data_IF_595615442236
#
_entry.id   IF_595615442236
#
_cell.length_a   1.000
_cell.length_b   1.000
_cell.length_c   1.000
_cell.angle_alpha   90.00
_cell.angle_beta   90.00
_cell.angle_gamma   90.00
#
_symmetry.space_group_name_H-M   'P 1'
#
loop_
_entity.id
_entity.type
_entity.pdbx_description
1 polymer ?
#
# COMPACT_ATOMS: atom_id res chain seq x y z
N UNK A 1 15.00 4.61 -12.46
CA UNK A 1 13.95 4.26 -11.21
C UNK A 1 14.19 4.63 -10.01
N UNK A 2 15.13 4.35 -9.54
CA UNK A 2 15.29 5.06 -7.78
C UNK A 2 15.48 7.05 -7.40
N UNK A 3 16.17 7.34 -8.30
CA UNK A 3 16.38 8.67 -8.12
C UNK A 3 14.97 9.40 -8.85
N UNK A 4 14.00 8.96 -10.08
CA UNK A 4 13.12 9.86 -10.16
C UNK A 4 11.87 9.49 -9.40
N UNK A 5 11.83 8.48 -7.89
CA UNK A 5 10.81 8.39 -7.28
C UNK A 5 11.12 9.03 -6.54
N UNK A 6 12.68 9.48 -5.70
CA UNK A 6 12.73 10.48 -4.74
C UNK A 6 11.99 11.69 -5.18
N UNK A 7 12.96 12.20 -6.58
CA UNK A 7 12.42 13.70 -6.93
C UNK A 7 11.13 13.75 -7.32
N UNK A 8 9.78 12.51 -7.76
CA UNK A 8 8.58 12.70 -8.03
C UNK A 8 8.21 12.77 -6.36
N UNK A 9 8.68 12.47 -5.86
CA UNK A 9 8.00 12.41 -4.02
C UNK A 9 8.04 14.04 -3.50
N UNK A 10 9.52 14.07 -3.98
CA UNK A 10 9.85 15.81 -3.46
C UNK A 10 8.86 16.97 -4.02
N UNK A 11 9.01 16.82 -5.33
CA UNK A 11 7.40 17.39 -6.25
C UNK A 11 6.82 17.61 -5.88
N UNK A 12 6.04 16.25 -5.36
CA UNK A 12 4.17 16.61 -4.17
C UNK A 12 4.81 16.81 -2.55
N UNK A 13 5.77 16.84 -2.03
CA UNK A 13 5.58 17.09 -0.54
C UNK A 13 4.24 18.12 -0.33
N UNK A 14 3.74 18.79 -0.64
CA UNK A 14 2.99 19.88 -0.26
C UNK A 14 1.59 19.33 -0.04
N UNK A 15 1.21 18.23 -0.84
CA UNK A 15 -0.03 17.79 -0.19
C UNK A 15 0.17 16.91 1.45
N UNK A 16 1.44 16.52 1.58
CA UNK A 16 1.66 15.28 2.74
C UNK A 16 2.12 16.47 4.08
N UNK A 17 2.37 18.10 3.67
CA UNK A 17 2.71 19.27 4.64
C UNK A 17 0.88 19.54 5.22
N UNK A 18 0.45 19.76 4.12
CA UNK A 18 -1.66 19.94 4.19
C UNK A 18 -2.31 18.76 5.25
N UNK A 19 -1.53 17.62 4.57
CA UNK A 19 -2.49 16.67 5.88
C UNK A 19 -1.94 16.61 7.35
N UNK A 20 -0.64 17.01 7.34
CA UNK A 20 -0.10 17.14 8.57
C UNK A 20 -1.10 18.14 9.33
N UNK A 21 -0.54 19.31 8.66
CA UNK A 21 -1.43 20.87 9.25
C UNK A 21 -2.94 20.14 9.41
N UNK A 22 -3.56 19.49 8.91
CA UNK A 22 -4.88 19.19 8.81
C UNK A 22 -5.48 18.21 10.47
N UNK A 23 -4.09 17.09 10.70
CA UNK A 23 -4.15 16.57 11.57
C UNK A 23 -4.18 17.06 12.67
N UNK A 24 -3.18 18.32 12.80
CA UNK A 24 -2.43 18.63 13.89
C UNK A 24 -3.79 19.76 14.29
N UNK A 25 -4.81 20.05 13.56
CA UNK A 25 -5.84 21.08 13.39
C UNK A 25 -7.13 20.59 14.05
N UNK A 26 -7.50 18.97 13.73
CA UNK A 26 -8.52 18.29 14.07
C UNK A 26 -8.13 17.41 15.14
N UNK A 27 -6.80 17.28 15.74
CA UNK A 27 -6.79 16.96 17.40
C UNK A 27 -6.36 18.49 18.17
N UNK A 28 -6.93 19.48 17.43
CA UNK A 28 -6.75 20.49 18.75
C UNK A 28 -5.28 21.04 19.33
N UNK A 29 -4.04 20.68 18.76
CA UNK A 29 -2.62 20.17 19.74
C UNK A 29 -2.61 21.89 18.78
N UNK A 30 -1.48 22.45 20.38
CA UNK A 30 -0.75 23.49 19.73
C UNK A 30 0.67 23.22 19.15
N UNK A 31 1.20 21.85 19.54
CA UNK A 31 2.33 21.65 18.70
C UNK A 31 1.76 20.46 18.63
N UNK A 32 2.59 19.53 17.34
CA UNK A 32 1.99 18.12 17.08
C UNK A 32 3.65 17.61 16.40
N UNK A 33 3.93 16.63 17.38
CA UNK A 33 5.09 15.73 16.97
C UNK A 33 4.65 14.03 16.23
N UNK A 34 6.04 13.83 16.48
CA UNK A 34 6.03 12.68 15.24
C UNK A 34 5.35 11.46 16.31
N UNK A 35 4.57 11.52 17.84
CA UNK A 35 4.23 10.30 17.96
C UNK A 35 2.36 10.91 17.82
N UNK A 36 1.92 11.86 17.62
CA UNK A 36 0.93 12.26 17.05
C UNK A 36 0.70 12.04 16.07
N UNK A 37 0.96 11.52 15.14
CA UNK A 37 0.98 11.27 13.56
C UNK A 37 0.16 10.25 13.56
N UNK A 38 0.22 9.27 14.42
CA UNK A 38 -0.68 8.12 14.93
C UNK A 38 -1.85 8.46 15.52
N UNK A 39 -2.28 9.23 15.81
CA UNK A 39 -3.53 9.28 16.71
C UNK A 39 -4.72 9.58 14.98
N UNK A 40 -5.99 8.52 15.71
CA UNK A 40 -6.75 8.09 14.24
C UNK A 40 -7.65 9.81 14.78
N UNK A 41 -8.15 10.26 13.52
CA UNK A 41 -8.53 11.46 13.25
C UNK A 41 -10.29 11.09 13.42
N UNK A 42 -10.63 10.30 13.75
CA UNK A 42 -11.99 9.10 13.38
C UNK A 42 -12.35 8.05 14.09
N UNK A 43 -13.63 7.64 14.84
CA UNK A 43 -13.81 6.29 15.80
C UNK A 43 -14.56 5.72 15.36
N UNK A 44 -14.63 6.01 13.83
CA UNK A 44 -16.09 5.22 13.19
C UNK A 44 -15.44 3.92 12.25
N UNK A 45 -14.24 2.90 13.28
CA UNK A 45 -13.80 1.80 12.74
C UNK A 45 -15.06 0.51 13.12
N UNK A 46 -15.82 0.81 14.37
CA UNK A 46 -16.23 0.03 14.55
C UNK A 46 -18.10 0.00 13.82
N UNK A 47 -17.84 1.07 13.13
CA UNK A 47 -19.20 1.05 12.41
C UNK A 47 -19.23 0.71 10.66
N UNK A 48 -17.76 -0.36 10.13
CA UNK A 48 -18.05 -1.36 9.75
C UNK A 48 -17.90 -2.73 10.24
N UNK A 49 -18.69 -3.27 11.17
CA UNK A 49 -18.86 -4.06 11.90
C UNK A 49 -19.34 -5.18 10.82
N UNK A 50 -19.14 -6.63 10.91
CA UNK A 50 -19.74 -7.58 9.85
C UNK A 50 -19.49 -8.99 9.83
N UNK A 51 -19.64 -9.66 9.86
CA UNK A 51 -19.38 -11.27 9.99
C UNK A 51 -18.90 -11.67 8.63
N UNK A 52 -17.84 -12.91 8.50
CA UNK A 52 -17.05 -13.05 7.68
C UNK A 52 -17.92 -13.78 6.21
N UNK A 53 -19.15 -13.78 6.28
CA UNK A 53 -20.11 -14.52 5.50
C UNK A 53 -20.27 -12.94 4.68
N UNK A 54 -20.59 -11.79 5.33
CA UNK A 54 -21.27 -10.66 4.84
C UNK A 54 -19.82 -10.36 4.23
N UNK A 55 -18.70 -9.75 4.73
CA UNK A 55 -17.00 -9.58 4.30
C UNK A 55 -17.09 -10.35 2.75
N UNK A 56 -17.09 -11.68 2.91
CA UNK A 56 -17.15 -12.49 1.49
C UNK A 56 -18.25 -11.44 0.51
N UNK A 57 -19.18 -10.88 0.91
CA UNK A 57 -20.10 -10.53 -0.25
C UNK A 57 -19.71 -8.90 -0.50
N UNK A 58 -18.96 -8.07 0.69
CA UNK A 58 -18.50 -6.85 0.20
C UNK A 58 -17.30 -6.82 -0.64
N UNK A 59 -16.11 -7.92 -0.21
CA UNK A 59 -15.26 -7.65 -1.28
C UNK A 59 -15.32 -8.61 -2.69
N UNK A 60 -16.30 -9.40 -2.86
CA UNK A 60 -17.34 -10.20 -4.44
C UNK A 60 -17.58 -9.03 -4.71
N UNK A 61 -18.61 -7.83 -4.17
CA UNK A 61 -18.95 -6.75 -5.01
C UNK A 61 -17.98 -5.90 -5.50
N UNK A 62 -17.11 -5.34 -4.19
CA UNK A 62 -16.03 -4.55 -4.66
C UNK A 62 -15.20 -4.86 -5.87
N UNK A 63 -14.78 -6.18 -6.19
CA UNK A 63 -13.77 -6.73 -6.72
C UNK A 63 -14.49 -6.97 -8.19
N UNK A 64 -15.75 -6.80 -8.11
CA UNK A 64 -16.62 -7.23 -9.31
C UNK A 64 -15.62 -6.08 -10.64
N UNK A 65 -15.46 -5.03 -10.80
CA UNK A 65 -14.72 -4.74 -11.79
C UNK A 65 -13.77 -5.66 -12.39
N UNK A 66 -12.70 -6.45 -11.84
CA UNK A 66 -11.85 -7.33 -12.40
C UNK A 66 -12.41 -8.38 -13.33
N UNK A 67 -13.82 -8.36 -13.33
CA UNK A 67 -14.35 -9.47 -14.59
C UNK A 67 -14.82 -10.75 -14.08
N UNK A 68 -15.15 -11.40 -15.06
CA UNK A 68 -16.11 -13.08 -14.96
C UNK A 68 -14.62 -13.51 -14.45
N UNK A 69 -14.04 -13.84 -14.92
CA UNK A 69 -12.48 -15.32 -14.86
C UNK A 69 -11.60 -14.57 -13.23
N UNK A 70 -11.71 -13.35 -13.14
CA UNK A 70 -11.38 -13.07 -11.41
C UNK A 70 -12.20 -13.51 -10.49
N UNK A 71 -13.90 -12.79 -10.73
CA UNK A 71 -15.08 -13.44 -10.05
C UNK A 71 -15.31 -14.99 -9.86
N UNK A 72 -14.66 -15.53 -10.59
CA UNK A 72 -14.89 -17.01 -10.68
C UNK A 72 -14.16 -17.51 -9.66
N UNK A 73 -12.78 -17.35 -9.84
CA UNK A 73 -11.57 -17.72 -9.14
C UNK A 73 -11.75 -17.48 -7.92
N UNK A 74 -12.28 -16.15 -7.44
CA UNK A 74 -12.66 -15.85 -6.20
C UNK A 74 -13.80 -16.30 -5.39
N UNK A 75 -14.98 -16.37 -6.37
CA UNK A 75 -15.72 -17.42 -5.52
C UNK A 75 -15.39 -18.74 -5.36
N UNK A 76 -14.25 -19.72 -5.96
CA UNK A 76 -13.84 -20.94 -5.63
C UNK A 76 -12.86 -20.86 -4.74
N UNK A 77 -12.12 -19.66 -4.12
CA UNK A 77 -11.45 -19.68 -3.22
C UNK A 77 -12.33 -19.68 -1.85
N UNK A 78 -13.71 -19.00 -2.04
CA UNK A 78 -14.50 -19.05 -0.83
C UNK A 78 -15.25 -20.40 -0.74
N UNK A 79 -15.67 -21.12 -1.79
CA UNK A 79 -16.18 -22.02 -1.64
C UNK A 79 -15.39 -23.37 -1.40
N UNK A 80 -14.35 -23.53 -2.24
CA UNK A 80 -13.25 -23.92 -1.42
C UNK A 80 -12.43 -24.31 -0.22
N UNK A 81 -12.50 -23.30 0.54
CA UNK A 81 -11.89 -23.18 1.58
C UNK A 81 -10.44 -23.15 1.37
N UNK A 82 -10.16 -22.04 1.07
CA UNK A 82 -8.48 -22.02 0.87
C UNK A 82 -8.02 -21.30 2.28
N UNK A 83 -9.32 -20.55 2.99
CA UNK A 83 -9.24 -19.66 3.92
C UNK A 83 -9.31 -20.45 5.30
N UNK A 84 -8.19 -20.23 6.14
CA UNK A 84 -8.28 -20.66 8.03
C UNK A 84 -8.82 -19.38 8.41
N UNK A 85 -9.93 -19.21 9.03
CA UNK A 85 -10.27 -17.72 8.75
C UNK A 85 -10.17 -16.81 10.45
N UNK A 86 -10.53 -17.81 11.52
CA UNK A 86 -10.34 -17.21 12.86
C UNK A 86 -9.23 -17.85 13.56
N UNK A 87 -9.61 -16.80 14.42
CA UNK A 87 -8.02 -16.83 15.52
C UNK A 87 -8.39 -18.28 16.34
N UNK A 88 -7.38 -18.89 16.67
CA UNK A 88 -7.37 -20.29 17.69
C UNK A 88 -5.74 -20.33 18.52
N UNK A 89 -5.89 -21.28 19.72
CA UNK A 89 -4.46 -21.64 20.04
C UNK A 89 -3.70 -22.42 19.48
N UNK A 90 -2.47 -21.56 19.74
CA UNK A 90 -1.78 -21.63 18.72
C UNK A 90 -1.53 -21.33 17.50
N UNK A 91 -2.22 -20.73 17.07
CA UNK A 91 -2.59 -20.19 15.57
C UNK A 91 -1.45 -18.83 15.70
N UNK A 92 -0.72 -18.55 14.74
CA UNK A 92 0.17 -17.35 14.47
C UNK A 92 -0.60 -16.40 14.26
N UNK A 93 -0.70 -14.82 15.08
CA UNK A 93 -1.05 -13.58 14.65
C UNK A 93 -0.74 -13.23 12.83
N UNK A 94 -1.52 -12.37 13.08
CA UNK A 94 -1.44 -11.79 11.22
C UNK A 94 -2.02 -12.07 10.46
N UNK A 95 -1.77 -11.92 8.95
CA UNK A 95 -2.10 -13.02 8.01
C UNK A 95 -1.68 -13.17 6.99
N UNK A 96 -1.52 -14.21 5.92
CA UNK A 96 -0.49 -14.35 5.13
C UNK A 96 -1.31 -15.20 3.82
N UNK A 97 -0.99 -15.08 2.76
CA UNK A 97 -1.24 -16.22 1.67
C UNK A 97 -0.37 -16.79 1.29
N UNK A 98 -0.30 -18.08 1.21
CA UNK A 98 0.69 -19.16 -0.20
C UNK A 98 0.03 -20.18 -1.56
N UNK A 99 1.24 -19.58 -1.59
CA UNK A 99 0.57 -20.20 -3.36
C UNK A 99 1.79 -21.46 -3.39
N UNK A 100 0.97 -21.99 -3.68
CA UNK A 100 2.19 -23.47 -4.24
C UNK A 100 1.21 -24.50 -5.35
N UNK A 101 2.74 -24.71 -6.43
CA UNK A 101 2.38 -25.02 -7.81
C UNK A 101 1.64 -26.56 -7.47
N UNK A 102 0.80 -26.41 -8.61
CA UNK A 102 -0.29 -27.94 -8.83
C UNK A 102 -1.67 -27.99 -7.62
N UNK A 103 -1.17 -27.06 -6.25
CA UNK A 103 -2.43 -27.14 -5.38
C UNK A 103 -3.33 -25.89 -5.86
N UNK A 104 -4.05 -25.59 -4.93
CA UNK A 104 -4.63 -24.34 -4.42
C UNK A 104 -3.82 -23.32 -3.42
N UNK A 105 -4.16 -21.99 -3.41
CA UNK A 105 -3.43 -20.97 -2.78
C UNK A 105 -4.34 -21.83 -1.39
N UNK A 106 -3.53 -21.27 -0.01
CA UNK A 106 -3.90 -21.29 1.19
C UNK A 106 -3.83 -20.04 2.01
N UNK A 107 -4.87 -19.13 2.62
CA UNK A 107 -5.16 -17.98 3.15
C UNK A 107 -5.46 -18.66 4.86
N UNK A 108 -3.92 -17.88 5.85
CA UNK A 108 -4.60 -17.80 7.03
C UNK A 108 -5.15 -16.64 7.16
N UNK A 109 -6.12 -15.88 8.19
CA UNK A 109 -6.60 -14.83 8.68
C UNK A 109 -6.53 -15.13 10.05
N UNK A 110 -7.17 -13.91 11.12
CA UNK A 110 -7.37 -13.69 12.06
C UNK A 110 -8.51 -12.37 11.78
N UNK A 111 -9.87 -12.83 11.55
CA UNK A 111 -10.94 -12.33 11.17
C UNK A 111 -11.49 -11.52 12.43
N UNK A 112 -11.25 -10.48 12.14
CA UNK A 112 -12.61 -9.25 13.63
C UNK A 112 -13.36 -8.94 12.86
N UNK A 113 -14.20 -8.81 13.23
CA UNK A 113 -15.43 -7.74 12.70
C UNK A 113 -15.46 -5.99 13.00
N UNK A 114 -14.59 -5.82 11.98
CA UNK A 114 -14.01 -4.58 11.43
C UNK A 114 -14.03 -4.60 10.03
N UNK A 115 -13.36 -2.95 9.70
CA UNK A 115 -13.07 -2.57 8.57
C UNK A 115 -11.34 -3.41 8.01
N UNK A 116 -10.51 -3.13 9.04
CA UNK A 116 -9.14 -3.76 8.69
C UNK A 116 -9.17 -5.09 8.08
N UNK A 117 -10.36 -5.79 9.16
CA UNK A 117 -10.33 -7.37 8.64
C UNK A 117 -10.74 -7.81 7.11
N UNK A 118 -12.31 -6.86 6.94
CA UNK A 118 -12.34 -7.01 5.35
C UNK A 118 -11.25 -6.66 4.20
N UNK A 119 -10.65 -5.80 4.63
CA UNK A 119 -9.32 -5.34 3.52
C UNK A 119 -8.28 -6.13 3.63
N UNK A 120 -8.23 -6.83 4.70
CA UNK A 120 -6.79 -7.88 4.69
C UNK A 120 -7.64 -8.61 3.92
N UNK A 121 -9.16 -9.63 4.46
CA UNK A 121 -9.52 -10.50 3.64
C UNK A 121 -9.19 -10.11 2.28
N UNK A 122 -9.98 -8.42 1.29
CA UNK A 122 -9.26 -8.61 0.20
C UNK A 122 -7.74 -8.77 -0.44
N UNK A 123 -7.10 -8.35 0.14
CA UNK A 123 -5.83 -8.48 0.05
C UNK A 123 -4.83 -9.74 0.13
N UNK A 124 -5.38 -10.46 1.18
CA UNK A 124 -5.16 -11.83 0.85
C UNK A 124 -5.27 -12.52 0.04
N UNK A 125 -7.01 -12.54 -0.54
CA UNK A 125 -7.41 -12.45 -1.70
C UNK A 125 -6.61 -11.91 -2.72
N UNK A 126 -6.24 -11.31 -2.98
CA UNK A 126 -4.99 -10.67 -3.77
C UNK A 126 -3.66 -11.28 -4.15
N UNK A 127 -3.27 -11.97 -3.03
CA UNK A 127 -2.46 -13.04 -3.32
C UNK A 127 -2.13 -13.72 -3.76
N UNK A 128 -3.46 -14.95 -2.95
CA UNK A 128 -3.96 -15.70 -3.11
C UNK A 128 -4.63 -15.65 -4.85
N UNK A 129 -5.01 -15.00 -5.67
CA UNK A 129 -5.75 -15.09 -6.96
C UNK A 129 -3.97 -14.39 -8.23
N UNK A 130 -3.05 -13.75 -7.28
CA UNK A 130 -1.84 -13.38 -8.42
C UNK A 130 -1.29 -15.12 -8.26
N UNK A 131 -1.50 -16.28 -7.32
CA UNK A 131 -0.61 -17.01 -6.95
C UNK A 131 -1.10 -18.26 -8.01
N UNK A 132 -2.33 -18.18 -8.12
CA UNK A 132 -3.54 -18.84 -8.84
C UNK A 132 -3.35 -18.66 -9.97
N UNK A 133 -3.12 -17.41 -10.55
CA UNK A 133 -3.40 -16.93 -12.15
C UNK A 133 -1.97 -17.70 -13.07
N UNK A 134 -0.79 -16.97 -11.65
CA UNK A 134 0.24 -17.80 -12.20
C UNK A 134 0.47 -19.31 -12.40
N UNK A 135 -0.07 -19.95 -11.06
CA UNK A 135 0.30 -21.48 -11.52
C UNK A 135 -0.32 -21.94 -12.43
N UNK A 136 -1.52 -21.28 -13.08
CA UNK A 136 -2.34 -21.85 -13.99
C UNK A 136 -2.05 -21.44 -15.24
N UNK A 137 -1.41 -20.43 -15.28
CA UNK A 137 -0.78 -20.35 -16.94
C UNK A 137 1.17 -20.52 -16.87
N UNK A 138 1.66 -20.79 -16.09
CA UNK A 138 3.33 -20.61 -15.94
C UNK A 138 3.61 -22.40 -16.13
N UNK A 139 4.85 -22.67 -16.00
CA UNK A 139 5.36 -23.41 -15.81
C UNK A 139 5.52 -23.24 -14.05
N UNK A 140 5.82 -24.44 -13.65
CA UNK A 140 6.78 -24.53 -12.54
C UNK A 140 8.17 -23.52 -11.96
N UNK A 141 8.71 -23.57 -13.07
CA UNK A 141 10.28 -22.66 -12.79
C UNK A 141 9.60 -21.20 -12.81
N UNK A 142 8.62 -20.95 -13.77
CA UNK A 142 8.32 -19.34 -14.14
C UNK A 142 6.92 -19.11 -13.23
N UNK A 143 6.36 -20.06 -12.39
CA UNK A 143 5.24 -19.98 -11.77
C UNK A 143 5.39 -19.08 -10.57
N UNK A 144 6.55 -18.62 -9.68
CA UNK A 144 7.20 -17.67 -8.81
C UNK A 144 7.00 -16.13 -9.23
N UNK A 145 5.82 -15.42 -8.42
CA UNK A 145 6.51 -14.20 -8.80
C UNK A 145 7.59 -13.07 -8.13
N UNK A 146 8.53 -12.11 -8.21
CA UNK A 146 9.31 -11.40 -7.33
C UNK A 146 8.66 -10.71 -6.21
N UNK A 147 9.01 -10.39 -5.31
CA UNK A 147 8.86 -9.34 -3.99
C UNK A 147 8.45 -8.35 -4.84
N UNK A 148 9.08 -7.82 -5.44
CA UNK A 148 8.40 -6.55 -6.29
C UNK A 148 7.16 -6.52 -7.08
N UNK A 149 6.65 -7.54 -7.27
CA UNK A 149 5.28 -7.56 -7.90
C UNK A 149 4.03 -8.07 -7.29
N UNK A 150 4.51 -8.97 -5.84
CA UNK A 150 4.26 -9.59 -4.97
C UNK A 150 2.72 -8.45 -4.33
N UNK A 151 2.93 -7.33 -3.88
CA UNK A 151 2.02 -6.41 -3.51
C UNK A 151 1.01 -5.91 -4.20
N UNK A 152 1.65 -5.51 -5.79
CA UNK A 152 0.73 -4.88 -6.48
C UNK A 152 -0.47 -5.84 -6.54
N UNK A 153 -1.16 -7.18 -6.19
CA UNK A 153 -2.24 -7.57 -6.59
C UNK A 153 -3.04 -7.31 -5.18
N UNK A 154 -2.72 -7.67 -4.23
CA UNK A 154 -3.05 -7.05 -2.83
C UNK A 154 -3.41 -5.82 -2.76
N UNK A 155 -2.95 -5.44 -2.86
CA UNK A 155 -3.07 -3.33 -2.92
C UNK A 155 -3.81 -2.94 -3.69
N UNK A 156 -4.28 -3.56 -4.91
CA UNK A 156 -5.40 -3.10 -6.08
C UNK A 156 -6.23 -4.12 -5.65
N UNK A 157 -6.59 -4.48 -4.89
CA UNK A 157 -7.75 -5.51 -4.04
C UNK A 157 -8.37 -4.17 -3.39
N UNK A 158 -7.31 -3.95 -2.61
CA UNK A 158 -7.35 -2.83 -1.26
C UNK A 158 -8.06 -1.56 -1.68
N UNK A 159 -7.34 -0.97 -3.06
CA UNK A 159 -7.90 0.41 -2.85
C UNK A 159 -9.31 0.02 -4.12
N UNK A 160 -9.34 -0.78 -5.22
CA UNK A 160 -10.54 -1.05 -5.69
C UNK A 160 -11.72 -1.52 -4.25
N UNK A 161 -12.07 -2.22 -3.49
CA UNK A 161 -12.55 -2.16 -1.82
C UNK A 161 -13.13 -1.22 -1.22
N UNK A 162 -12.13 0.13 -1.38
CA UNK A 162 -11.82 1.21 -0.61
C UNK A 162 -12.96 2.11 -1.76
N UNK A 163 -12.63 2.34 -2.62
CA UNK A 163 -13.53 3.31 -3.77
C UNK A 163 -14.95 2.94 -4.19
N UNK A 164 -15.04 1.36 -3.79
CA UNK A 164 -16.64 0.79 -3.93
C UNK A 164 -17.04 0.99 -2.34
N UNK A 165 -16.36 0.87 -1.04
CA UNK A 165 -17.28 1.23 0.09
C UNK A 165 -17.47 2.68 0.10
N UNK A 166 -16.28 4.27 -0.59
CA UNK A 166 -16.72 5.13 -0.54
C UNK A 166 -17.88 5.48 -0.82
N UNK A 167 -18.43 4.48 -2.08
CA UNK A 167 -19.89 4.69 -3.13
C UNK A 167 -20.86 4.78 -2.08
N UNK A 168 -21.00 4.27 -0.98
CA UNK A 168 -22.11 4.08 0.34
C UNK A 168 -22.07 3.94 1.35
N UNK A 169 -20.79 4.63 1.81
CA UNK A 169 -20.43 5.05 3.40
C UNK A 169 -20.77 6.23 3.69
N UNK A 170 -21.46 6.37 4.85
CA UNK A 170 -21.99 7.47 5.86
C UNK A 170 -20.48 8.94 5.87
N UNK A 171 -21.62 9.67 6.25
CA UNK A 171 -20.02 11.11 5.94
C UNK A 171 -19.00 10.40 7.26
N UNK A 172 -19.27 9.96 8.00
CA UNK A 172 -18.33 9.61 9.39
C UNK A 172 -17.56 8.31 8.81
N UNK A 173 -17.96 7.46 8.06
CA UNK A 173 -17.60 6.51 7.37
C UNK A 173 -16.46 6.78 6.26
N UNK A 174 -16.96 7.77 5.73
CA UNK A 174 -15.93 8.35 4.55
C UNK A 174 -14.56 9.40 5.28
N UNK A 175 -14.75 10.08 6.59
CA UNK A 175 -13.96 10.66 6.97
C UNK A 175 -12.76 9.04 7.48
N UNK A 176 -13.28 8.43 8.33
CA UNK A 176 -12.24 6.90 8.81
C UNK A 176 -11.54 6.52 7.17
N UNK A 177 -12.36 6.02 6.04
CA UNK A 177 -11.95 5.36 4.74
C UNK A 177 -10.61 6.44 4.41
N UNK A 178 -10.91 7.92 4.03
CA UNK A 178 -10.59 8.71 3.61
C UNK A 178 -8.97 8.94 4.25
N UNK A 179 -8.92 8.55 5.80
CA UNK A 179 -7.84 9.10 6.62
C UNK A 179 -7.03 7.39 6.68
N UNK A 180 -7.47 6.37 6.40
CA UNK A 180 -7.17 5.07 5.95
C UNK A 180 -6.35 5.26 4.30
N UNK A 181 -6.92 5.78 3.44
CA UNK A 181 -6.14 5.50 2.22
C UNK A 181 -4.67 6.74 2.41
N UNK A 182 -5.15 7.77 3.01
CA UNK A 182 -4.11 9.10 3.22
C UNK A 182 -2.57 8.40 4.60
N UNK A 183 -3.09 7.54 5.30
CA UNK A 183 -2.32 7.10 6.10
C UNK A 183 -1.53 5.94 5.23
N UNK A 184 -2.27 5.13 4.56
CA UNK A 184 -1.63 4.09 3.56
C UNK A 184 -0.66 4.80 2.53
N UNK A 185 -0.70 5.98 1.87
CA UNK A 185 -0.20 6.39 0.82
C UNK A 185 1.17 7.19 1.98
N UNK A 186 0.87 7.53 3.20
CA UNK A 186 1.77 8.31 4.01
C UNK A 186 2.74 7.50 4.23
N UNK A 187 2.56 6.06 5.34
CA UNK A 187 3.41 5.57 5.34
C UNK A 187 4.29 3.99 4.06
N UNK A 188 3.75 4.04 3.61
CA UNK A 188 3.96 2.96 1.82
C UNK A 188 4.67 3.63 1.20
N UNK A 189 4.18 4.81 0.66
CA UNK A 189 5.36 5.33 -0.54
C UNK A 189 5.75 6.90 0.07
N UNK A 190 5.27 7.61 0.86
CA UNK A 190 5.79 8.96 1.26
C UNK A 190 7.50 8.64 2.29
N UNK A 191 6.64 7.69 3.55
CA UNK A 191 7.61 7.17 4.56
C UNK A 191 8.91 6.45 3.82
N UNK A 192 8.42 5.43 3.41
CA UNK A 192 9.24 4.33 1.98
C UNK A 192 10.14 4.72 1.21
N UNK A 193 9.90 6.31 0.15
CA UNK A 193 11.08 6.56 -0.20
C UNK A 193 11.56 7.93 0.84
N UNK A 194 11.25 8.22 2.03
CA UNK A 194 12.15 8.92 2.73
C UNK A 194 13.34 7.61 3.30
N UNK A 195 12.89 6.40 3.44
CA UNK A 195 13.78 5.38 4.07
C UNK A 195 15.10 5.21 2.54
N UNK A 196 13.86 5.48 1.67
CA UNK A 196 15.32 4.93 0.01
C UNK A 196 16.12 5.61 0.34
N UNK A 197 15.34 7.26 0.46
CA UNK A 197 16.58 8.19 -0.02
C UNK A 197 17.72 8.41 1.13
N UNK A 198 17.30 8.09 2.69
CA UNK A 198 18.62 7.97 3.80
C UNK A 198 19.40 6.60 3.34
N UNK A 199 18.57 5.68 2.69
CA UNK A 199 19.81 4.43 2.04
C UNK A 199 20.77 4.75 1.10
N UNK A 200 19.97 5.38 0.13
CA UNK A 200 21.23 6.03 -1.28
C UNK A 200 22.04 7.22 -0.14
N UNK A 201 21.81 7.75 0.47
CA UNK A 201 22.71 8.53 1.24
C UNK A 201 24.02 8.17 1.79
N UNK A 202 23.41 6.99 2.54
CA UNK A 202 24.59 6.56 3.37
C UNK A 202 25.30 5.34 2.82
N UNK A 203 24.99 4.78 1.59
CA UNK A 203 25.81 3.85 0.42
C UNK A 203 26.59 5.04 -0.24
N UNK A 204 26.19 6.45 -0.19
CA UNK A 204 26.79 7.25 -1.55
C UNK A 204 27.95 7.58 -0.58
N UNK A 205 28.06 7.89 0.77
CA UNK A 205 29.00 8.20 1.56
C UNK A 205 30.09 7.24 1.70
N UNK A 206 29.55 6.34 1.22
CA UNK A 206 30.88 4.67 1.57
C UNK A 206 31.06 4.72 0.17
N UNK A 207 30.69 4.94 -1.07
CA UNK A 207 30.80 4.72 -1.96
C UNK A 207 31.80 6.39 -2.45
N UNK A 208 31.73 6.97 -1.92
CA UNK A 208 33.10 8.31 -2.09
C UNK A 208 34.13 8.02 -1.09
N UNK A 209 34.38 7.04 -0.37
CA UNK A 209 35.20 6.41 0.65
C UNK A 209 35.62 7.66 1.73
N UNK A 210 34.22 8.56 2.01
CA UNK A 210 33.84 8.74 3.44
C UNK A 210 33.11 8.17 4.52
N UNK A 211 33.92 8.17 5.75
CA UNK A 211 33.25 7.44 7.16
C UNK A 211 31.91 7.61 7.71
N UNK A 212 31.00 6.76 7.53
CA UNK A 212 29.58 7.40 8.45
C UNK A 212 30.19 7.36 10.14
N UNK A 213 29.53 8.20 9.83
CA UNK A 213 29.45 8.68 11.75
C UNK A 213 28.23 8.94 11.98
N UNK A 214 27.38 8.76 13.30
CA UNK A 214 26.56 8.87 14.15
C UNK A 214 25.83 10.44 13.83
N UNK A 215 26.52 11.14 14.18
CA UNK A 215 26.52 12.88 14.00
C UNK A 215 25.96 13.19 12.61
N UNK A 216 26.83 12.74 11.40
CA UNK A 216 25.98 13.14 9.70
C UNK A 216 25.13 11.92 9.98
N UNK A 217 24.61 10.92 10.16
CA UNK A 217 23.05 10.39 10.07
C UNK A 217 22.02 10.92 10.51
N UNK A 218 22.26 11.24 12.06
CA UNK A 218 21.51 11.78 12.92
C UNK A 218 20.57 13.06 12.51
N UNK A 219 21.98 13.95 11.44
CA UNK A 219 21.75 15.25 11.02
C UNK A 219 20.59 14.98 9.95
N UNK A 220 21.35 14.14 8.83
CA UNK A 220 20.52 14.05 7.82
C UNK A 220 19.19 13.50 7.94
N UNK A 221 19.03 12.75 8.86
CA UNK A 221 17.45 12.41 9.44
C UNK A 221 16.75 13.24 10.12
N UNK A 222 16.88 14.19 11.16
CA UNK A 222 16.67 15.22 11.68
C UNK A 222 16.04 16.19 10.18
N UNK A 223 16.92 16.59 9.66
CA UNK A 223 16.68 17.23 8.45
C UNK A 223 15.66 16.72 6.80
N UNK A 224 15.76 15.43 6.97
CA UNK A 224 14.74 14.61 6.05
C UNK A 224 13.69 14.45 6.61
N UNK A 225 13.32 14.67 7.96
CA UNK A 225 11.94 14.29 8.80
C UNK A 225 11.07 15.70 8.86
N UNK A 226 12.33 17.22 8.72
CA UNK A 226 11.68 18.86 8.06
C UNK A 226 11.42 18.75 7.08
N UNK A 227 11.94 18.22 6.09
CA UNK A 227 11.70 18.17 4.41
C UNK A 227 10.14 17.41 4.43
N UNK A 228 10.08 16.17 4.80
CA UNK A 228 9.12 15.54 4.44
C UNK A 228 7.61 16.02 4.72
N UNK A 229 8.00 16.32 6.32
CA UNK A 229 6.62 15.89 7.31
C UNK A 229 6.03 18.00 7.33
N UNK A 230 6.96 18.88 6.85
CA UNK A 230 6.80 20.26 6.81
C UNK A 230 6.61 21.31 8.02
N UNK A 231 6.33 22.65 7.79
CA UNK A 231 6.48 23.18 9.32
C UNK A 231 5.41 22.80 10.09
N UNK A 232 4.06 21.90 9.89
CA UNK A 232 3.57 21.48 10.99
C UNK A 232 3.87 20.79 11.98
N UNK A 233 4.58 19.94 11.39
CA UNK A 233 5.47 18.75 12.46
C UNK A 233 6.42 19.33 13.56
N UNK A 234 6.48 19.57 14.95
CA UNK A 234 7.29 19.57 15.93
C UNK A 234 8.88 18.07 15.67
N UNK A 235 9.94 18.83 15.01
CA UNK A 235 10.97 17.73 15.22
C UNK A 235 11.83 17.68 16.44
N UNK A 236 11.41 16.77 17.18
CA UNK A 236 12.18 16.71 18.45
C UNK A 236 13.78 16.06 18.18
N UNK A 237 14.51 16.24 18.91
CA UNK A 237 15.83 15.91 19.16
C UNK A 237 16.11 14.46 19.18
N UNK A 238 15.32 13.48 20.02
CA UNK A 238 15.32 11.92 20.03
C UNK A 238 14.65 11.56 18.54
N UNK A 239 13.94 12.25 17.58
CA UNK A 239 13.87 11.37 16.27
C UNK A 239 15.44 11.19 15.14
N UNK A 240 16.46 12.12 16.10
CA UNK A 240 17.35 11.89 15.45
C UNK A 240 18.02 10.70 15.26
N UNK A 241 17.75 9.65 15.97
CA UNK A 241 18.45 8.50 16.02
C UNK A 241 17.27 7.45 15.76
N UNK A 242 16.30 7.74 15.04
CA UNK A 242 15.56 6.44 14.49
C UNK A 242 15.77 5.73 13.99
N UNK A 243 16.35 6.33 12.84
CA UNK A 243 16.81 5.37 11.79
C UNK A 243 17.48 4.35 12.23
N UNK A 244 17.99 4.12 13.16
CA UNK A 244 18.62 3.18 14.08
C UNK A 244 18.05 1.67 14.29
N UNK A 245 16.47 2.07 14.81
CA UNK A 245 15.82 1.09 14.96
C UNK A 245 14.96 0.04 14.06
N UNK A 246 15.52 0.65 12.48
CA UNK A 246 14.70 0.42 11.05
C UNK A 246 15.25 -0.80 10.46
N UNK A 247 14.97 -2.09 10.57
CA UNK A 247 15.48 -3.39 10.46
C UNK A 247 15.91 -3.61 9.24
N UNK A 248 15.33 -2.59 7.81
CA UNK A 248 15.03 -3.18 6.27
C UNK A 248 16.39 -2.47 6.65
N UNK A 249 17.19 -1.21 6.67
CA UNK A 249 18.72 -1.03 6.58
C UNK A 249 19.44 -1.95 5.92
N UNK A 250 19.35 -3.39 7.13
CA UNK A 250 20.29 -4.66 7.29
C UNK A 250 20.30 -5.43 5.52
N UNK A 251 18.56 -4.93 4.95
CA UNK A 251 18.41 -5.71 3.65
C UNK A 251 18.88 -4.85 2.68
N UNK A 252 19.42 -4.34 2.15
CA UNK A 252 20.21 -3.36 0.93
C UNK A 252 19.31 -3.23 0.04
N UNK A 253 18.61 -2.12 -0.13
CA UNK A 253 17.55 -1.31 -1.67
C UNK A 253 16.18 -2.54 -1.17
N UNK A 254 15.93 -2.79 -0.55
CA UNK A 254 14.51 -3.02 0.05
C UNK A 254 13.34 -2.35 -0.45
N UNK A 255 13.28 -1.29 0.93
CA UNK A 255 12.44 0.10 0.97
C UNK A 255 11.49 0.41 0.06
N UNK A 256 12.42 1.00 -1.35
CA UNK A 256 11.18 1.39 -2.14
C UNK A 256 10.46 0.62 -2.61
N UNK A 257 10.61 -0.78 -2.59
CA UNK A 257 9.56 -2.03 -3.26
C UNK A 257 8.28 -1.17 -3.08
N UNK A 258 7.95 -0.54 -1.53
CA UNK A 258 6.72 -0.62 -0.82
C UNK A 258 6.35 0.29 -2.03
N UNK A 259 6.99 1.82 -1.95
CA UNK A 259 6.75 2.57 -2.76
C UNK A 259 6.09 2.17 -4.01
N UNK A 260 6.86 1.27 -4.94
CA UNK A 260 6.74 1.33 -6.13
C UNK A 260 5.49 0.57 -5.94
N UNK A 261 5.21 -0.67 -4.94
CA UNK A 261 4.62 -1.46 -5.20
C UNK A 261 2.71 -1.42 -5.37
N UNK A 262 3.22 0.00 -4.32
CA UNK A 262 1.78 0.83 -4.25
C UNK A 262 1.04 1.51 -5.56
N UNK A 263 2.24 2.33 -5.76
CA UNK A 263 2.36 3.23 -6.93
C UNK A 263 1.83 2.32 -7.98
N UNK A 264 2.54 0.76 -8.35
CA UNK A 264 1.81 0.17 -9.82
C UNK A 264 0.23 -0.17 -9.61
N UNK A 265 0.18 -0.49 -8.46
CA UNK A 265 -1.76 -0.76 -7.55
C UNK A 265 -2.46 0.23 -7.99
N UNK A 266 -2.02 0.94 -7.46
CA UNK A 266 -3.01 2.75 -7.22
C UNK A 266 -3.07 2.91 -9.11
N UNK A 267 -2.10 2.67 -10.25
CA UNK A 267 -2.22 2.89 -11.07
C UNK A 267 -3.39 2.04 -12.18
N UNK A 268 -3.42 0.55 -11.99
CA UNK A 268 -4.09 -0.78 -12.33
C UNK A 268 -5.48 -0.43 -11.62
N UNK A 269 -5.71 0.13 -10.36
CA UNK A 269 -6.92 0.32 -9.99
C UNK A 269 -7.35 1.31 -10.16
N UNK A 270 -6.75 2.51 -10.38
CA UNK A 270 -7.03 3.71 -11.38
C UNK A 270 -7.71 3.33 -13.12
N UNK A 271 -7.08 2.75 -13.76
CA UNK A 271 -7.42 2.29 -14.66
C UNK A 271 -8.48 1.48 -15.08
N UNK A 272 -8.56 0.33 -14.82
CA UNK A 272 -9.65 -0.43 -14.13
C UNK A 272 -11.22 0.63 -13.37
N UNK A 273 -11.03 1.72 -12.67
CA UNK A 273 -12.38 1.97 -12.16
C UNK A 273 -12.89 2.86 -13.16
N UNK A 274 -11.71 3.73 -14.25
CA UNK A 274 -11.88 4.53 -15.34
C UNK A 274 -12.27 3.79 -16.70
N UNK A 275 -12.56 2.63 -16.88
CA UNK A 275 -12.85 1.38 -17.78
C UNK A 275 -11.95 1.99 -18.56
N UNK A 276 -10.84 2.40 -18.65
CA UNK A 276 -9.50 2.04 -19.39
C UNK A 276 -9.44 1.07 -20.78
N UNK A 277 -8.97 0.58 -21.89
CA UNK A 277 -9.29 0.32 -23.03
C UNK A 277 -8.39 -1.15 -22.57
N UNK A 278 -9.00 -2.20 -22.54
CA UNK A 278 -7.58 -3.41 -21.98
C UNK A 278 -7.50 -2.86 -20.80
N UNK A 279 -8.17 -2.57 -19.54
CA UNK A 279 -7.27 -2.25 -17.92
C UNK A 279 -7.35 -3.49 -17.75
N UNK A 280 -8.41 -4.18 -17.86
CA UNK A 280 -9.05 -5.79 -16.95
C UNK A 280 -8.11 -6.87 -17.86
N UNK A 281 -7.91 -6.87 -19.21
CA UNK A 281 -7.34 -7.67 -20.00
C UNK A 281 -5.89 -7.87 -19.42
N UNK A 282 -5.00 -6.26 -19.69
CA UNK A 282 -4.14 -6.23 -19.23
C UNK A 282 -3.45 -7.08 -17.92
N UNK A 283 -4.62 -6.22 -16.59
CA UNK A 283 -4.22 -6.44 -15.17
C UNK A 283 -4.04 -8.28 -15.16
N UNK A 284 -5.10 -8.96 -15.44
CA UNK A 284 -5.20 -10.20 -15.20
C UNK A 284 -3.94 -10.94 -16.12
N UNK A 285 -3.02 -10.55 -17.52
CA UNK A 285 -2.47 -11.07 -17.75
C UNK A 285 -1.17 -10.76 -17.20
N UNK A 286 -0.71 -9.79 -16.57
CA UNK A 286 0.09 -9.63 -15.54
C UNK A 286 -0.15 -10.40 -14.36
N UNK A 287 -1.28 -10.79 -13.51
CA UNK A 287 -1.38 -12.03 -12.61
C UNK A 287 -0.88 -13.27 -13.34
N UNK A 288 -1.25 -13.60 -14.66
CA UNK A 288 -0.79 -14.44 -14.97
C UNK A 288 0.72 -14.67 -15.38
N UNK A 289 1.61 -13.85 -15.44
CA UNK A 289 2.94 -14.11 -16.02
C UNK A 289 3.69 -14.19 -15.29
N UNK A 290 3.85 -14.21 -13.64
CA UNK A 290 4.54 -15.14 -12.99
C UNK A 290 6.00 -14.76 -12.81
N UNK A 291 7.03 -15.12 -13.06
CA UNK A 291 8.50 -14.78 -12.92
C UNK A 291 8.98 -14.98 -14.65
N UNK A 292 7.92 -15.26 -16.09
CA UNK A 292 8.62 -15.39 -17.02
C UNK A 292 9.33 -14.02 -17.57
N UNK A 293 9.15 -12.84 -16.67
CA UNK A 293 10.64 -11.85 -17.21
C UNK A 293 10.90 -10.87 -16.25
N UNK A 294 11.60 -9.90 -16.36
CA UNK A 294 11.78 -9.14 -15.50
C UNK A 294 10.56 -7.95 -14.92
N UNK A 295 10.95 -7.75 -13.60
CA UNK A 295 9.34 -7.11 -13.15
C UNK A 295 8.88 -5.73 -13.64
N UNK A 296 10.07 -5.50 -14.01
CA UNK A 296 9.90 -4.10 -15.00
C UNK A 296 9.08 -4.30 -16.29
N UNK A 297 9.29 -5.15 -17.16
CA UNK A 297 8.67 -5.93 -18.12
C UNK A 297 7.41 -5.83 -18.03
N UNK A 298 7.26 -6.88 -16.89
CA UNK A 298 6.36 -7.64 -16.85
C UNK A 298 4.80 -6.15 -16.68
N UNK A 299 5.41 -5.21 -15.67
CA UNK A 299 4.45 -4.26 -15.42
C UNK A 299 4.50 -3.15 -16.76
N UNK A 300 5.52 -3.05 -17.21
CA UNK A 300 5.46 -2.18 -18.24
C UNK A 300 4.32 -2.45 -19.68
N UNK A 301 4.29 -4.17 -19.99
CA UNK A 301 3.36 -4.66 -20.78
C UNK A 301 2.04 -4.67 -20.23
N UNK A 302 1.56 -4.63 -18.83
CA UNK A 302 0.39 -4.60 -18.15
C UNK A 302 0.55 -3.29 -18.20
N UNK A 303 0.75 -2.02 -18.84
CA UNK A 303 0.75 -0.76 -18.96
C UNK A 303 0.80 0.62 -17.51
N UNK A 304 1.66 -0.21 -16.77
CA UNK A 304 2.22 0.38 -15.72
C UNK A 304 3.55 0.41 -16.32
N UNK A 305 4.31 1.40 -16.58
CA UNK A 305 5.51 1.51 -16.77
C UNK A 305 6.39 2.78 -15.32
N UNK A 306 6.89 2.17 -14.79
CA UNK A 306 7.78 2.40 -12.98
C UNK A 306 9.01 2.92 -13.66
N UNK A 307 9.59 3.00 -14.64
CA UNK A 307 10.71 4.11 -15.47
C UNK A 307 10.70 5.11 -15.61
N UNK A 308 8.89 5.66 -15.56
CA UNK A 308 8.66 6.68 -15.70
C UNK A 308 7.84 7.13 -14.74
N UNK A 309 8.03 8.88 -14.10
CA UNK A 309 7.49 9.06 -13.13
C UNK A 309 6.08 9.05 -13.04
N UNK A 310 5.19 8.34 -14.08
CA UNK A 310 3.47 8.93 -13.81
C UNK A 310 2.73 7.93 -12.96
N UNK A 311 3.07 6.35 -12.70
CA UNK A 311 2.62 6.16 -11.52
C UNK A 311 2.40 6.28 -10.35
N UNK A 312 3.72 6.87 -10.22
CA UNK A 312 3.93 7.75 -8.78
C UNK A 312 3.31 8.96 -8.76
N UNK A 313 3.14 10.14 -9.34
CA UNK A 313 2.35 11.01 -9.88
C UNK A 313 1.17 10.40 -9.80
N UNK A 314 0.34 9.72 -10.50
CA UNK A 314 -0.75 9.38 -10.40
C UNK A 314 -1.21 8.78 -8.62
N UNK A 315 -0.43 8.18 -7.75
CA UNK A 315 -0.69 7.60 -6.97
C UNK A 315 -0.74 9.28 -5.43
N UNK A 316 0.33 10.48 -5.78
CA UNK A 316 0.48 11.35 -4.98
C UNK A 316 -0.70 12.61 -5.44
N UNK A 317 -1.67 12.39 -6.51
CA UNK A 317 -2.38 13.10 -7.16
C UNK A 317 -3.45 12.41 -6.37
N UNK A 318 -3.73 11.33 -6.46
CA UNK A 318 -4.81 10.82 -5.49
C UNK A 318 -4.62 10.81 -4.30
N UNK A 319 -3.99 11.00 -3.77
CA UNK A 319 -3.45 11.52 -2.00
C UNK A 319 -4.08 12.98 -1.91
N UNK A 320 -3.76 13.63 -2.68
CA UNK A 320 -4.05 15.45 -3.13
C UNK A 320 -5.75 15.21 -3.03
N UNK A 321 -6.26 14.93 -3.83
CA UNK A 321 -7.71 14.33 -4.32
C UNK A 321 -8.29 13.52 -2.97
N UNK A 322 -8.11 13.21 -2.94
CA UNK A 322 -8.31 12.17 -0.85
C UNK A 322 -8.88 13.49 -0.20
N UNK A 323 -7.57 14.25 -0.20
CA UNK A 323 -7.64 14.66 1.18
C UNK A 323 -8.25 16.10 0.93
N UNK A 324 -8.18 16.04 -0.25
CA UNK A 324 -9.49 17.46 -0.69
C UNK A 324 -11.19 17.18 -0.29
N UNK A 325 -11.38 15.95 -0.60
CA UNK A 325 -12.45 15.39 -0.52
C UNK A 325 -12.72 15.10 1.51
N UNK A 326 -11.37 14.64 1.95
CA UNK A 326 -11.56 14.56 3.35
C UNK A 326 -11.73 16.47 4.09
N UNK A 327 -11.30 17.34 3.51
CA UNK A 327 -11.08 18.67 4.08
C UNK A 327 -12.86 19.47 3.75
N UNK A 328 -13.28 19.05 2.36
CA UNK A 328 -14.48 19.11 2.43
C UNK A 328 -15.76 18.66 3.53
N UNK A 329 -15.47 17.82 3.75
CA UNK A 329 -16.66 16.52 4.47
C UNK A 329 -16.09 17.15 6.11
N UNK A 330 -15.22 17.76 6.25
CA UNK A 330 -14.69 18.19 7.49
C UNK A 330 -15.27 19.62 7.90
N UNK A 331 -15.38 20.52 6.74
CA UNK A 331 -16.38 21.84 6.68
C UNK A 331 -14.66 23.05 6.81
N UNK A 332 -13.89 22.41 5.98
CA UNK A 332 -12.33 23.07 6.06
C UNK A 332 -12.05 23.70 4.57
#
# INVERSE_FOLDING_TARGET
>A
LYDGLIETVHENLKPLHEYIALKKEILGLDEFHAYDIYQPISNAADSFACDFDEAKVKVTAALSPLGYDYQAALQEGFDKQWIDIYENKGKRSGAYSWGIYGVHPYVLLNYQPRYNSISTLAHEMGHALHSYFSNKSQTYINSDYSIFCAEVASTTNEILLLEHTLKTASPEQKIYLLNQFLEAVRTTVYRQVQFAEFEKFIHNEINEGRTLQAEMLETYWLDSNKRYYGPALTVDAELSSEWSRIPHFYTPFYVYKYATGYSAATAFASAILENKPKAVEKYLHFLASGGSDYSLNLLKTAGVDLTTPLPVTVTLHKFAEKLQELKTLLGK
#
